data_IF_631775889258
#
_entry.id   IF_631775889258
#
_cell.length_a   1.000
_cell.length_b   1.000
_cell.length_c   1.000
_cell.angle_alpha   90.00
_cell.angle_beta   90.00
_cell.angle_gamma   90.00
#
_symmetry.space_group_name_H-M   'P 1'
#
loop_
_entity.id
_entity.type
_entity.pdbx_description
1 polymer ?
#
# COMPACT_ATOMS: atom_id res chain seq x y z
N UNK A 1 -22.93 5.36 21.51
CA UNK A 1 -21.18 5.96 20.88
C UNK A 1 -21.69 7.26 20.53
N UNK A 2 -21.08 8.01 21.36
CA UNK A 2 -19.10 8.27 21.61
C UNK A 2 -18.98 9.31 20.87
N UNK A 3 -19.18 10.56 21.29
CA UNK A 3 -18.74 11.77 20.95
C UNK A 3 -16.56 11.88 21.14
N UNK A 4 -15.99 10.68 21.70
CA UNK A 4 -14.86 10.57 21.84
C UNK A 4 -14.31 9.55 20.42
N UNK A 5 -15.15 8.87 19.70
CA UNK A 5 -14.43 8.19 18.37
C UNK A 5 -14.86 8.74 17.66
N UNK A 6 -16.07 10.26 17.13
CA UNK A 6 -15.66 10.83 16.29
C UNK A 6 -14.08 12.57 16.35
N UNK A 7 -13.65 12.39 17.30
CA UNK A 7 -12.93 13.03 17.82
C UNK A 7 -11.41 12.79 17.17
N UNK A 8 -11.58 11.21 17.30
CA UNK A 8 -10.23 10.38 16.52
C UNK A 8 -9.83 10.46 15.32
N UNK A 9 -11.45 10.21 15.03
CA UNK A 9 -11.07 10.13 13.38
C UNK A 9 -10.45 11.19 12.45
N UNK A 10 -10.84 12.34 13.29
CA UNK A 10 -10.41 13.79 12.15
C UNK A 10 -9.24 14.61 12.61
N UNK A 11 -8.70 13.40 13.99
CA UNK A 11 -7.27 14.29 14.65
C UNK A 11 -6.19 14.27 14.00
N UNK A 12 -5.25 14.80 13.95
CA UNK A 12 -3.83 14.53 12.89
C UNK A 12 -3.42 13.69 13.34
N UNK A 13 -3.16 13.17 14.78
CA UNK A 13 -2.68 11.98 14.77
C UNK A 13 -3.37 10.78 13.92
N UNK A 14 -4.57 10.75 14.07
CA UNK A 14 -5.16 9.60 13.34
C UNK A 14 -5.05 9.51 12.01
N UNK A 15 -4.68 10.52 11.16
CA UNK A 15 -4.57 10.71 9.76
C UNK A 15 -3.37 10.57 9.59
N UNK A 16 -2.14 11.32 10.64
CA UNK A 16 -0.63 10.83 10.42
C UNK A 16 -0.18 9.52 10.63
N UNK A 17 -1.01 8.76 11.62
CA UNK A 17 -0.84 7.53 11.84
C UNK A 17 -1.48 6.16 10.73
N UNK A 18 -2.24 6.67 10.45
CA UNK A 18 -2.88 5.80 9.05
C UNK A 18 -1.79 6.40 7.88
N UNK A 19 -1.42 7.63 7.19
CA UNK A 19 -0.53 7.78 5.97
C UNK A 19 0.51 7.22 6.78
N UNK A 20 1.43 7.14 7.79
CA UNK A 20 2.66 6.29 7.89
C UNK A 20 2.64 4.67 7.79
N UNK A 21 1.23 4.33 8.26
CA UNK A 21 1.02 2.86 7.93
C UNK A 21 0.86 2.81 6.27
N UNK A 22 0.36 3.81 5.88
CA UNK A 22 -0.02 3.11 4.31
C UNK A 22 1.36 3.28 3.54
N UNK A 23 2.51 4.05 3.88
CA UNK A 23 3.90 4.32 3.22
C UNK A 23 4.71 3.40 3.71
N UNK A 24 4.24 2.57 5.18
CA UNK A 24 5.24 1.64 5.54
C UNK A 24 4.98 0.18 4.82
N UNK A 25 3.81 0.09 4.25
CA UNK A 25 3.18 -1.11 3.74
C UNK A 25 3.68 -0.99 2.13
N UNK A 26 3.58 0.59 1.64
CA UNK A 26 4.45 0.77 0.49
C UNK A 26 5.66 0.08 0.02
N UNK A 27 6.25 0.48 0.88
CA UNK A 27 7.25 0.58 0.89
C UNK A 27 8.07 -1.00 0.83
N UNK A 28 7.56 -1.48 2.03
CA UNK A 28 7.68 -2.86 2.25
C UNK A 28 7.25 -3.80 0.86
N UNK A 29 6.56 -3.43 0.53
CA UNK A 29 5.84 -4.46 -1.02
C UNK A 29 7.04 -3.56 -1.89
N UNK A 30 6.97 -2.19 -2.06
CA UNK A 30 7.83 -1.93 -3.18
C UNK A 30 9.38 -2.35 -2.86
N UNK A 31 10.00 -2.76 -1.68
CA UNK A 31 11.49 -3.64 -1.36
C UNK A 31 11.24 -5.10 -1.86
N UNK A 32 10.87 -5.53 -1.27
CA UNK A 32 10.21 -6.92 -1.45
C UNK A 32 9.57 -7.15 -2.44
N UNK A 33 9.13 -7.13 -3.52
CA UNK A 33 8.20 -7.20 -4.85
C UNK A 33 8.67 -6.00 -5.72
N UNK A 34 8.76 -5.21 -5.47
CA UNK A 34 8.93 -4.28 -7.39
C UNK A 34 10.41 -4.21 -7.01
N UNK A 35 10.64 -3.75 -6.62
CA UNK A 35 12.51 -3.43 -6.72
C UNK A 35 13.17 -4.60 -7.29
N UNK A 36 13.02 -6.22 -6.73
CA UNK A 36 13.25 -7.70 -7.22
C UNK A 36 12.77 -7.41 -8.86
N UNK A 37 10.99 -7.41 -8.96
CA UNK A 37 11.21 -7.32 -10.46
C UNK A 37 11.53 -6.76 -11.03
N UNK A 38 11.61 -5.38 -11.07
CA UNK A 38 12.70 -4.33 -11.79
C UNK A 38 14.02 -4.94 -12.26
N UNK A 39 14.70 -4.98 -11.39
CA UNK A 39 16.07 -5.15 -10.93
C UNK A 39 16.71 -6.92 -12.02
N UNK A 40 15.68 -7.21 -11.91
CA UNK A 40 15.39 -8.86 -12.70
C UNK A 40 15.05 -8.77 -13.49
N UNK A 41 14.52 -7.70 -14.17
CA UNK A 41 14.26 -7.61 -15.58
C UNK A 41 13.27 -7.96 -16.33
N UNK A 42 12.09 -8.24 -15.01
CA UNK A 42 11.21 -8.95 -15.60
C UNK A 42 9.79 -8.54 -15.47
N UNK A 43 9.91 -6.86 -16.15
CA UNK A 43 9.14 -6.13 -16.73
C UNK A 43 9.26 -5.69 -18.29
N UNK A 44 10.20 -6.58 -18.66
CA UNK A 44 10.19 -7.10 -20.57
C UNK A 44 9.81 -8.46 -20.58
N UNK A 45 9.52 -9.19 -19.72
CA UNK A 45 8.44 -10.26 -20.13
C UNK A 45 6.68 -10.06 -20.26
N UNK A 46 6.37 -11.21 -21.12
CA UNK A 46 4.89 -11.13 -20.89
C UNK A 46 3.95 -11.36 -19.34
N UNK A 47 3.33 -10.66 -19.09
CA UNK A 47 2.86 -11.05 -17.72
C UNK A 47 2.52 -12.30 -17.41
N UNK A 48 2.10 -13.35 -18.62
CA UNK A 48 1.67 -14.68 -17.97
C UNK A 48 2.75 -15.81 -17.94
N UNK A 49 4.50 -15.10 -18.53
CA UNK A 49 5.42 -15.53 -18.30
C UNK A 49 6.09 -15.04 -16.82
N UNK A 50 5.70 -14.08 -16.38
CA UNK A 50 5.96 -13.55 -14.75
C UNK A 50 4.69 -14.15 -14.18
N UNK A 51 4.06 -14.59 -14.49
CA UNK A 51 2.25 -15.22 -13.54
C UNK A 51 3.11 -16.92 -13.51
N UNK A 52 3.45 -17.86 -14.45
CA UNK A 52 3.92 -18.82 -14.27
C UNK A 52 4.83 -19.75 -13.29
N UNK A 53 5.57 -18.28 -13.04
CA UNK A 53 6.98 -18.62 -12.15
C UNK A 53 8.31 -19.53 -12.54
N UNK A 54 8.42 -19.83 -14.42
CA UNK A 54 9.58 -20.14 -15.17
C UNK A 54 10.26 -19.73 -15.02
N UNK A 55 10.65 -18.03 -14.71
CA UNK A 55 12.02 -17.26 -14.35
C UNK A 55 11.41 -17.19 -12.95
N UNK A 56 12.26 -18.00 -12.02
CA UNK A 56 12.58 -17.58 -10.56
C UNK A 56 13.91 -16.76 -10.05
N UNK A 57 14.14 -15.53 -10.55
CA UNK A 57 15.54 -14.78 -10.22
C UNK A 57 14.97 -14.13 -8.82
N UNK A 58 14.01 -14.45 -8.33
CA UNK A 58 13.94 -13.68 -7.08
C UNK A 58 14.78 -14.40 -5.63
N UNK A 59 15.31 -15.74 -6.31
CA UNK A 59 16.70 -15.87 -5.50
C UNK A 59 17.80 -15.36 -5.47
N UNK A 60 18.02 -14.60 -6.97
CA UNK A 60 19.22 -14.07 -7.22
C UNK A 60 19.20 -12.51 -6.88
N UNK A 61 18.26 -12.09 -6.19
CA UNK A 61 18.86 -10.53 -5.56
C UNK A 61 17.52 -10.65 -4.53
N UNK A 62 17.89 -10.06 -3.03
CA UNK A 62 19.65 -9.75 -2.77
C UNK A 62 20.41 -11.15 -2.57
N UNK A 63 21.95 -11.34 -3.24
CA UNK A 63 22.55 -12.72 -3.16
C UNK A 63 23.26 -12.66 -1.78
N UNK A 64 23.10 -11.23 -1.03
CA UNK A 64 23.69 -10.93 0.55
C UNK A 64 22.60 -11.22 1.87
N UNK A 65 23.35 -10.80 2.94
CA UNK A 65 22.88 -11.27 4.28
C UNK A 65 21.47 -10.72 4.37
N UNK A 66 20.69 -9.93 3.44
CA UNK A 66 19.72 -9.62 3.29
C UNK A 66 18.44 -10.29 2.45
N UNK A 67 18.76 -11.28 1.82
CA UNK A 67 17.75 -11.95 1.23
C UNK A 67 16.49 -12.56 2.10
N UNK A 68 16.73 -12.87 3.45
CA UNK A 68 15.65 -13.28 4.28
C UNK A 68 14.58 -12.14 4.47
N UNK A 69 14.87 -10.69 5.08
CA UNK A 69 14.48 -9.54 5.33
C UNK A 69 13.73 -9.12 4.05
N UNK A 70 14.61 -9.07 2.98
CA UNK A 70 13.69 -8.77 1.30
C UNK A 70 12.47 -9.51 1.54
N UNK A 71 12.60 -10.83 1.52
CA UNK A 71 11.53 -11.83 1.40
C UNK A 71 10.65 -11.96 2.19
N UNK A 72 10.96 -11.77 3.67
CA UNK A 72 10.04 -11.32 4.82
C UNK A 72 9.32 -10.09 4.87
N UNK A 73 10.23 -8.57 4.54
CA UNK A 73 9.45 -7.51 3.60
C UNK A 73 8.14 -7.40 2.48
N UNK A 74 8.73 -8.55 1.52
CA UNK A 74 7.39 -9.14 -0.01
C UNK A 74 6.59 -9.48 0.38
N UNK A 75 6.66 -10.47 1.89
CA UNK A 75 5.62 -11.44 2.41
C UNK A 75 3.96 -10.72 3.29
N UNK A 76 5.12 -9.79 3.91
CA UNK A 76 4.21 -8.61 5.09
C UNK A 76 3.82 -7.66 3.74
N UNK A 77 4.22 -6.90 3.20
CA UNK A 77 3.99 -5.78 2.14
C UNK A 77 2.49 -6.33 1.50
N UNK A 78 2.68 -7.90 0.84
CA UNK A 78 1.59 -8.55 0.17
C UNK A 78 0.45 -8.54 0.82
N UNK A 79 1.03 -8.92 2.11
CA UNK A 79 -0.60 -9.10 2.86
C UNK A 79 -1.32 -7.39 3.90
N UNK A 80 0.11 -6.75 3.79
CA UNK A 80 -0.64 -5.72 4.62
C UNK A 80 -1.19 -4.41 3.38
N UNK A 81 -0.40 -4.42 2.37
CA UNK A 81 -0.87 -3.58 1.23
C UNK A 81 -1.99 -2.79 1.00
N UNK A 82 -3.00 -4.60 0.88
CA UNK A 82 -4.58 -4.45 0.63
C UNK A 82 -5.21 -3.85 1.65
N UNK A 83 -5.13 -4.60 3.05
CA UNK A 83 -5.18 -4.41 3.67
C UNK A 83 -5.36 -2.82 4.37
N UNK A 84 -4.45 -1.99 4.15
CA UNK A 84 -3.93 -0.58 4.30
C UNK A 84 -4.49 0.07 4.05
N UNK A 85 -4.63 -0.19 2.43
CA UNK A 85 -4.96 0.53 1.65
C UNK A 85 -6.50 0.75 1.47
N UNK A 86 -6.93 0.03 2.13
CA UNK A 86 -8.19 -0.71 1.90
C UNK A 86 -9.00 0.41 2.74
N UNK A 87 -8.17 0.34 3.93
CA UNK A 87 -8.65 1.16 5.31
C UNK A 87 -8.29 2.56 5.10
N UNK A 88 -7.28 2.78 4.00
CA UNK A 88 -6.74 4.69 4.15
C UNK A 88 -8.09 4.96 2.85
N UNK A 89 -8.64 4.15 1.92
CA UNK A 89 -9.58 4.36 1.56
C UNK A 89 -11.19 4.82 2.46
N UNK A 90 -11.34 3.66 3.01
CA UNK A 90 -12.28 3.91 3.89
C UNK A 90 -11.99 5.30 5.06
N UNK A 91 -11.02 5.41 5.58
CA UNK A 91 -11.12 5.94 6.74
C UNK A 91 -10.81 7.41 6.30
N UNK A 92 -10.45 7.57 4.68
CA UNK A 92 -10.19 8.38 4.27
C UNK A 92 -11.69 9.32 3.86
N UNK A 93 -12.35 8.45 3.26
CA UNK A 93 -13.75 8.83 2.80
C UNK A 93 -14.63 9.32 4.36
N UNK A 94 -15.30 8.43 5.36
CA UNK A 94 -15.83 8.90 6.08
C UNK A 94 -14.56 10.01 6.87
N UNK A 95 -13.89 10.00 6.98
CA UNK A 95 -12.90 11.36 7.62
C UNK A 95 -13.52 12.58 7.23
N UNK A 96 -13.44 12.61 5.98
CA UNK A 96 -13.94 13.88 4.83
C UNK A 96 -15.25 14.23 4.76
N UNK A 97 -16.52 12.93 4.90
CA UNK A 97 -17.84 13.46 5.02
C UNK A 97 -18.06 13.82 6.30
N UNK A 98 -17.39 13.42 7.62
CA UNK A 98 -17.77 14.02 9.02
C UNK A 98 -16.92 15.88 8.82
N UNK A 99 -15.68 15.51 8.39
CA UNK A 99 -15.28 16.70 8.61
C UNK A 99 -16.07 18.29 7.08
N UNK A 100 -16.25 17.59 6.50
CA UNK A 100 -17.31 18.89 5.63
C UNK A 100 -18.26 19.27 6.56
N UNK A 101 -19.63 18.21 7.54
CA UNK A 101 -20.41 18.69 8.15
C UNK A 101 -19.98 19.79 9.37
N UNK A 102 -18.25 19.90 9.20
CA UNK A 102 -18.09 21.21 10.09
C UNK A 102 -17.83 22.02 9.89
N UNK A 103 -18.32 23.30 10.35
CA UNK A 103 -16.99 24.67 9.85
C UNK A 103 -16.23 24.72 10.40
N UNK A 104 -14.98 25.40 9.82
CA UNK A 104 -13.51 25.55 10.58
C UNK A 104 -12.50 26.30 10.10
N UNK A 105 -11.54 26.67 10.18
CA UNK A 105 -10.27 27.34 9.72
C UNK A 105 -9.72 26.56 9.31
N UNK A 106 -9.39 24.81 9.53
CA UNK A 106 -8.20 23.95 9.06
C UNK A 106 -9.04 22.97 8.37
N UNK A 107 -10.72 23.45 7.61
CA UNK A 107 -11.52 21.99 7.04
C UNK A 107 -10.70 21.96 5.58
N UNK A 108 -10.44 22.82 5.28
CA UNK A 108 -9.55 22.97 3.57
C UNK A 108 -8.21 22.22 3.77
N UNK A 109 -7.46 22.49 4.91
CA UNK A 109 -6.06 21.90 5.01
C UNK A 109 -6.26 20.14 5.10
N UNK A 110 -7.16 19.92 6.43
CA UNK A 110 -7.67 18.50 6.63
C UNK A 110 -8.07 17.88 5.25
N UNK A 111 -8.96 18.39 4.67
CA UNK A 111 -9.47 18.21 3.29
C UNK A 111 -8.65 17.23 2.64
N UNK A 112 -7.58 18.77 2.59
CA UNK A 112 -6.66 18.13 0.99
C UNK A 112 -5.66 16.79 1.79
N UNK A 113 -5.44 16.76 2.64
CA UNK A 113 -4.99 15.45 3.28
C UNK A 113 -5.20 14.41 3.37
N UNK A 114 -6.29 14.34 3.66
CA UNK A 114 -7.63 13.41 3.46
C UNK A 114 -7.56 12.76 2.08
N UNK A 115 -7.62 13.66 1.57
CA UNK A 115 -7.96 13.12 0.20
C UNK A 115 -6.70 12.63 -0.92
N UNK A 116 -5.52 13.24 -0.25
CA UNK A 116 -4.55 12.62 -1.08
C UNK A 116 -4.00 11.46 -0.23
N UNK A 117 -4.17 10.85 1.17
CA UNK A 117 -3.92 10.24 1.21
C UNK A 117 -5.52 8.61 0.88
N UNK A 118 -6.45 9.30 0.74
CA UNK A 118 -7.65 8.58 0.35
C UNK A 118 -7.21 8.21 -1.42
N UNK A 119 -6.86 9.00 -2.37
CA UNK A 119 -6.18 8.64 -3.53
C UNK A 119 -5.10 8.22 -3.48
N UNK A 120 -4.08 8.29 -2.60
CA UNK A 120 -2.62 7.47 -2.76
C UNK A 120 -3.05 6.20 -2.75
N UNK A 121 -4.20 6.12 -1.47
CA UNK A 121 -4.45 4.20 -1.00
C UNK A 121 -5.51 3.66 -2.08
N UNK A 122 -6.34 4.59 -2.77
CA UNK A 122 -7.20 4.04 -3.79
C UNK A 122 -6.18 3.59 -5.16
N UNK A 123 -5.13 4.25 -5.32
CA UNK A 123 -4.14 3.82 -6.63
C UNK A 123 -3.37 2.37 -5.81
N UNK A 124 -2.72 2.54 -4.73
CA UNK A 124 -2.13 1.28 -4.36
C UNK A 124 -2.88 0.18 -4.75
N UNK A 125 -4.32 -0.01 -4.00
CA UNK A 125 -5.58 -0.45 -3.58
C UNK A 125 -5.64 -1.25 -5.46
N UNK A 126 -6.07 0.05 -6.20
CA UNK A 126 -6.37 -0.45 -7.50
C UNK A 126 -5.11 -1.70 -8.28
N UNK A 127 -3.67 -0.86 -8.05
CA UNK A 127 -2.43 -1.65 -8.68
C UNK A 127 -2.14 -2.44 -8.17
N UNK A 128 -3.00 -3.30 -6.98
CA UNK A 128 -2.78 -4.60 -6.16
C UNK A 128 -3.94 -5.21 -6.95
N UNK A 129 -4.42 -5.21 -6.93
CA UNK A 129 -5.76 -5.72 -7.94
C UNK A 129 -6.07 -5.67 -9.61
N UNK A 130 -4.92 -5.11 -9.56
CA UNK A 130 -4.64 -5.34 -11.22
C UNK A 130 -3.97 -6.69 -11.97
N UNK A 131 -4.10 -7.20 -12.96
CA UNK A 131 -3.83 -8.00 -13.66
C UNK A 131 -1.87 -8.42 -13.25
N UNK A 132 -1.24 -6.98 -13.34
CA UNK A 132 -0.06 -6.71 -12.94
C UNK A 132 0.30 -7.41 -11.38
N UNK A 133 -0.41 -6.74 -10.59
CA UNK A 133 -0.73 -7.27 -9.00
C UNK A 133 -0.69 -8.46 -8.90
N UNK A 134 -1.82 -9.01 -9.75
CA UNK A 134 -2.10 -10.60 -9.54
C UNK A 134 -0.47 -11.59 -9.73
N UNK A 135 -0.31 -11.52 -10.98
CA UNK A 135 1.22 -11.35 -11.23
C UNK A 135 2.06 -11.92 -10.31
N UNK A 136 2.28 -10.50 -9.85
CA UNK A 136 3.32 -10.16 -9.27
C UNK A 136 3.28 -11.04 -7.47
N UNK A 137 1.88 -11.18 -7.21
CA UNK A 137 1.64 -12.26 -6.00
C UNK A 137 1.57 -13.44 -6.76
N UNK A 138 1.04 -13.95 -7.68
CA UNK A 138 1.49 -15.55 -8.26
C UNK A 138 3.23 -15.64 -7.96
N UNK A 139 3.96 -14.70 -8.66
CA UNK A 139 5.16 -14.93 -8.96
C UNK A 139 6.08 -14.98 -7.48
N UNK A 140 5.71 -13.96 -6.24
CA UNK A 140 6.41 -14.13 -5.19
C UNK A 140 6.07 -15.24 -4.20
N UNK A 141 4.68 -15.77 -4.58
CA UNK A 141 3.93 -16.83 -3.72
C UNK A 141 4.05 -18.50 -4.37
N UNK A 142 4.59 -18.88 -5.41
CA UNK A 142 5.20 -19.27 -5.98
C UNK A 142 6.67 -19.98 -5.28
#
# INVERSE_FOLDING_TARGET
MTAGTARTITSWRGISGLAAAVVVAISLYGIGVLVPYYVNGLHHLPLTEVASGAHDPKDLWPQAAWSGLTQLAGLIGLALLPIVAASGVGFGGVSLALLWQRPGPQRVRKSLALLALMIGSLAALLFVLSDTGAALATWRLD
#
